data_IF_957388764474
#
_entry.id   IF_957388764474
#
_cell.length_a   1.000
_cell.length_b   1.000
_cell.length_c   1.000
_cell.angle_alpha   90.00
_cell.angle_beta   90.00
_cell.angle_gamma   90.00
#
_symmetry.space_group_name_H-M   'P 1'
#
loop_
_entity.id
_entity.type
_entity.pdbx_description
1 polymer ?
#
# COMPACT_ATOMS: atom_id res chain seq x y z
N UNK A 1 6.29 14.35 -22.56
CA UNK A 1 5.12 13.18 -22.13
C UNK A 1 4.36 13.94 -20.98
N UNK A 2 2.51 13.47 -21.63
CA UNK A 2 1.45 14.20 -21.24
C UNK A 2 0.99 14.15 -19.70
N UNK A 3 0.90 15.48 -18.99
CA UNK A 3 0.09 15.01 -18.03
C UNK A 3 -0.95 13.96 -17.25
N UNK A 4 -1.68 13.66 -18.52
CA UNK A 4 -2.92 12.97 -18.71
C UNK A 4 -2.49 11.32 -18.74
N UNK A 5 -1.08 11.55 -19.29
CA UNK A 5 -0.47 9.61 -19.17
C UNK A 5 0.10 9.62 -18.07
N UNK A 6 0.93 10.49 -17.61
CA UNK A 6 1.67 10.35 -16.13
C UNK A 6 0.34 10.10 -14.30
N UNK A 7 -0.78 10.72 -15.05
CA UNK A 7 -1.93 10.09 -14.31
C UNK A 7 -2.66 9.40 -14.45
N UNK A 8 -2.77 8.96 -15.30
CA UNK A 8 -3.31 7.38 -15.48
C UNK A 8 -2.47 6.42 -15.43
N UNK A 9 -1.25 6.65 -15.92
CA UNK A 9 -0.14 5.50 -15.43
C UNK A 9 -0.07 5.38 -13.92
N UNK A 10 0.11 6.17 -12.86
CA UNK A 10 0.19 6.80 -11.40
C UNK A 10 -1.18 6.19 -11.23
N UNK A 11 -2.05 6.20 -11.65
CA UNK A 11 -3.44 5.25 -11.43
C UNK A 11 -3.94 4.04 -11.34
N UNK A 12 -3.21 3.50 -12.75
CA UNK A 12 -3.01 1.67 -12.74
C UNK A 12 -2.12 1.34 -12.00
N UNK A 13 -1.14 1.86 -11.46
CA UNK A 13 0.11 1.63 -10.57
C UNK A 13 -0.78 1.54 -9.04
N UNK A 14 -1.45 2.37 -8.56
CA UNK A 14 -2.53 2.54 -7.61
C UNK A 14 -3.19 1.54 -7.36
N UNK A 15 -4.38 1.36 -8.83
CA UNK A 15 -5.15 0.07 -8.74
C UNK A 15 -4.78 -1.53 -8.23
N UNK A 16 -3.08 -1.49 -9.31
CA UNK A 16 -2.72 -2.37 -8.51
C UNK A 16 -1.91 -2.67 -7.25
N UNK A 17 -1.55 -1.80 -6.63
CA UNK A 17 -1.42 -1.91 -5.28
C UNK A 17 -3.06 -1.73 -4.31
N UNK A 18 -3.85 -1.37 -4.25
CA UNK A 18 -4.68 -2.04 -3.66
C UNK A 18 -5.17 -3.73 -4.32
N UNK A 19 -5.60 -4.31 -5.44
CA UNK A 19 -5.52 -5.34 -5.39
C UNK A 19 -4.73 -6.20 -5.07
N UNK A 20 -3.30 -5.92 -4.97
CA UNK A 20 -2.60 -6.79 -3.69
C UNK A 20 -2.75 -6.95 -2.63
N UNK A 21 -3.22 -5.67 -1.63
CA UNK A 21 -3.95 -5.55 -0.26
C UNK A 21 -4.73 -6.56 -0.07
N UNK A 22 -5.38 -6.28 -0.94
CA UNK A 22 -7.18 -7.04 -0.94
C UNK A 22 -6.78 -8.43 -0.61
N UNK A 23 -6.49 -8.98 -2.06
CA UNK A 23 -6.60 -10.35 -2.51
C UNK A 23 -4.90 -11.34 -2.04
N UNK A 24 -4.00 -10.82 -1.91
CA UNK A 24 -3.09 -11.32 -0.99
C UNK A 24 -2.71 -11.56 0.28
N UNK A 25 -2.44 -13.03 0.85
CA UNK A 25 -2.45 -13.36 2.36
C UNK A 25 -1.09 -13.41 3.12
N UNK A 26 -0.13 -13.32 2.22
CA UNK A 26 1.42 -13.17 2.81
C UNK A 26 1.91 -11.62 3.04
N UNK A 27 2.68 -12.20 4.22
CA UNK A 27 2.79 -10.26 4.78
C UNK A 27 3.55 -9.57 3.79
N UNK A 28 4.44 -10.16 3.00
CA UNK A 28 5.54 -10.02 1.87
C UNK A 28 4.65 -9.62 1.00
N UNK A 29 3.50 -9.92 0.54
CA UNK A 29 2.78 -9.33 -1.03
C UNK A 29 2.35 -8.26 -0.70
N UNK A 30 1.82 -7.85 0.72
CA UNK A 30 1.19 -6.71 1.38
C UNK A 30 2.15 -5.88 1.06
N UNK A 31 3.59 -5.88 1.50
CA UNK A 31 4.24 -5.10 1.72
C UNK A 31 4.93 -5.10 0.52
N UNK A 32 4.57 -4.95 -0.60
CA UNK A 32 4.90 -5.05 -1.99
C UNK A 32 3.71 -4.22 -2.43
N UNK A 33 2.30 -4.49 -2.26
CA UNK A 33 1.24 -3.94 -2.32
C UNK A 33 1.48 -2.47 -1.66
N UNK A 34 1.93 -2.21 -0.82
CA UNK A 34 2.19 -0.56 -0.17
C UNK A 34 3.12 0.45 -0.71
N UNK A 35 4.22 -0.59 -0.87
CA UNK A 35 5.14 -0.35 -2.07
C UNK A 35 4.95 0.54 -3.58
N UNK A 36 3.83 -0.47 -3.93
CA UNK A 36 3.15 0.02 -5.49
C UNK A 36 2.03 1.64 -5.10
N UNK A 37 1.75 1.53 -4.35
CA UNK A 37 0.67 2.43 -3.60
C UNK A 37 1.61 3.93 -3.34
N UNK A 38 3.40 3.49 -2.94
CA UNK A 38 3.84 4.75 -2.18
C UNK A 38 4.61 5.11 -3.46
N UNK A 39 5.07 4.13 -4.65
CA UNK A 39 5.64 4.36 -6.12
C UNK A 39 4.45 5.62 -7.04
N UNK A 40 3.33 5.12 -6.86
CA UNK A 40 1.84 5.80 -7.53
C UNK A 40 1.67 7.16 -6.61
N UNK A 41 1.85 7.41 -5.55
CA UNK A 41 1.46 8.61 -5.24
C UNK A 41 2.87 9.13 -5.42
N UNK A 42 4.30 8.88 -5.51
CA UNK A 42 5.47 9.46 -5.76
C UNK A 42 5.39 9.95 -7.46
N UNK A 43 4.71 8.93 -8.42
CA UNK A 43 4.73 9.48 -9.72
C UNK A 43 4.00 10.77 -9.38
N UNK A 44 2.74 10.70 -9.14
CA UNK A 44 1.20 11.72 -9.01
C UNK A 44 2.12 12.91 -8.34
N UNK A 45 3.07 12.88 -7.45
CA UNK A 45 3.35 14.16 -7.02
C UNK A 45 4.68 14.66 -7.52
N UNK A 46 5.57 14.23 -8.21
CA UNK A 46 6.52 14.70 -9.16
C UNK A 46 5.97 15.11 -10.77
N UNK A 47 4.80 14.53 -11.12
CA UNK A 47 4.21 14.56 -12.48
C UNK A 47 3.23 16.20 -11.74
N UNK A 48 2.65 16.03 -10.97
CA UNK A 48 2.30 17.75 -10.75
C UNK A 48 2.91 18.78 -10.22
N UNK A 49 4.19 18.70 -9.33
CA UNK A 49 5.22 18.98 -9.25
C UNK A 49 6.29 19.80 -10.21
N UNK A 50 5.79 19.01 -11.63
CA UNK A 50 6.67 19.76 -13.12
C UNK A 50 5.55 20.39 -13.96
N UNK A 51 4.67 20.31 -13.88
CA UNK A 51 3.53 21.46 -14.34
C UNK A 51 3.45 22.42 -13.54
N UNK A 52 3.37 22.49 -12.44
CA UNK A 52 2.48 23.34 -11.84
C UNK A 52 3.99 24.45 -10.94
N UNK A 53 5.13 23.70 -10.66
CA UNK A 53 6.41 24.76 -10.20
C UNK A 53 7.67 25.07 -11.02
N UNK A 54 7.16 24.48 -12.40
CA UNK A 54 8.21 25.03 -13.07
C UNK A 54 9.39 23.99 -13.06
N UNK A 55 9.36 22.98 -12.04
CA UNK A 55 11.02 22.36 -11.84
C UNK A 55 11.70 22.94 -10.98
N UNK A 56 10.75 23.89 -9.69
CA UNK A 56 12.18 24.07 -8.69
C UNK A 56 12.73 23.37 -7.72
N UNK A 57 13.84 23.48 -7.12
CA UNK A 57 14.35 22.44 -6.03
C UNK A 57 13.48 22.20 -4.65
N UNK A 58 12.93 22.99 -4.30
CA UNK A 58 12.36 22.83 -3.41
C UNK A 58 10.93 21.85 -2.85
N UNK A 59 10.55 22.05 -3.83
CA UNK A 59 9.33 21.13 -4.42
C UNK A 59 9.53 19.38 -4.04
N UNK A 60 10.43 19.12 -5.02
CA UNK A 60 11.29 17.88 -5.06
C UNK A 60 12.03 17.78 -3.43
N UNK A 61 12.46 18.84 -2.67
CA UNK A 61 13.04 18.24 -1.56
C UNK A 61 11.78 17.74 -0.78
N UNK A 62 10.85 18.61 -0.74
CA UNK A 62 9.72 18.70 -0.03
C UNK A 62 8.87 16.62 0.14
N UNK A 63 8.42 16.90 -1.09
CA UNK A 63 8.36 15.43 -1.68
C UNK A 63 9.35 14.38 -1.00
N UNK A 64 10.76 14.56 -1.45
CA UNK A 64 11.56 13.23 -1.09
C UNK A 64 11.04 13.01 0.55
N UNK A 65 11.18 14.24 1.19
CA UNK A 65 11.07 14.33 2.98
C UNK A 65 10.09 13.95 3.64
N UNK A 66 8.65 14.31 2.54
CA UNK A 66 7.43 13.27 2.66
C UNK A 66 7.49 11.63 2.61
N UNK A 67 7.92 11.51 1.92
CA UNK A 67 8.29 10.17 1.57
C UNK A 67 8.64 8.93 2.09
N UNK A 68 10.28 9.81 2.28
CA UNK A 68 11.04 9.14 3.92
C UNK A 68 10.51 8.82 4.83
N UNK A 69 9.80 9.48 5.31
CA UNK A 69 9.38 9.58 6.73
C UNK A 69 7.99 8.42 6.73
N UNK A 70 7.41 8.43 5.95
CA UNK A 70 6.26 7.37 5.23
C UNK A 70 6.92 5.92 5.64
N UNK A 71 8.53 5.81 4.50
CA UNK A 71 9.28 4.84 4.56
C UNK A 71 9.50 4.33 6.18
N UNK A 72 9.63 5.04 6.77
CA UNK A 72 10.16 4.62 8.40
C UNK A 72 9.45 4.38 9.31
N UNK A 73 7.81 4.77 8.84
CA UNK A 73 6.89 4.19 9.71
C UNK A 73 6.23 2.84 9.34
N UNK A 74 6.23 3.31 7.60
CA UNK A 74 6.26 1.51 7.60
C UNK A 74 7.12 0.26 7.66
N UNK A 75 8.48 0.84 7.86
CA UNK A 75 9.55 -0.28 7.84
C UNK A 75 9.58 -0.47 9.74
N UNK A 76 8.99 1.08 10.58
CA UNK A 76 9.02 0.36 12.00
C UNK A 76 7.54 -0.48 12.69
N UNK A 77 6.87 -0.14 11.51
CA UNK A 77 5.62 -1.25 11.48
C UNK A 77 6.14 -2.84 11.35
N UNK A 78 6.79 -2.68 10.10
CA UNK A 78 7.68 -3.89 9.95
C UNK A 78 7.91 -4.87 10.48
N UNK A 79 9.04 -4.03 11.24
CA UNK A 79 10.37 -4.53 12.30
C UNK A 79 9.52 -4.55 13.41
N UNK A 80 8.23 -4.10 13.97
CA UNK A 80 7.67 -4.64 15.00
C UNK A 80 6.79 -5.96 14.87
N UNK A 81 6.21 -6.36 13.76
CA UNK A 81 5.44 -7.19 13.50
C UNK A 81 6.33 -8.45 13.56
N UNK A 82 7.47 -8.21 13.09
CA UNK A 82 8.45 -9.23 12.38
C UNK A 82 9.25 -10.08 13.96
N UNK A 83 9.94 -8.93 14.81
CA UNK A 83 10.44 -8.55 16.07
C UNK A 83 9.37 -9.90 17.01
N UNK A 84 8.22 -9.55 16.77
CA UNK A 84 7.11 -10.31 17.65
C UNK A 84 7.33 -11.67 17.27
N UNK A 85 7.21 -11.97 15.68
CA UNK A 85 7.09 -13.32 15.47
C UNK A 85 8.78 -13.93 15.71
N UNK A 86 9.63 -13.78 15.93
CA UNK A 86 11.08 -14.20 15.68
C UNK A 86 10.69 -14.45 17.51
N UNK A 87 10.39 -14.16 18.17
CA UNK A 87 9.66 -14.09 20.05
C UNK A 87 9.49 -15.33 20.26
N UNK A 88 8.89 -16.39 20.43
CA UNK A 88 8.41 -17.41 21.38
C UNK A 88 7.23 -18.61 20.37
N UNK A 89 7.12 -17.84 19.48
CA UNK A 89 5.75 -18.99 18.38
C UNK A 89 6.31 -19.58 17.51
N UNK A 90 6.26 -20.58 16.50
CA UNK A 90 6.33 -20.71 15.18
C UNK A 90 5.80 -20.32 14.39
N UNK A 91 6.72 -19.56 13.14
CA UNK A 91 6.20 -18.87 12.07
C UNK A 91 5.20 -19.43 11.81
N UNK A 92 4.05 -18.55 12.38
CA UNK A 92 2.57 -18.92 12.20
C UNK A 92 2.18 -18.72 10.64
N UNK A 93 2.27 -19.77 9.88
CA UNK A 93 2.21 -20.19 8.31
C UNK A 93 0.29 -19.76 8.26
N UNK A 94 -0.37 -19.85 9.63
CA UNK A 94 -1.82 -19.88 9.30
C UNK A 94 -2.62 -18.11 9.42
N UNK A 95 -1.29 -17.04 10.19
CA UNK A 95 -2.18 -15.85 10.43
C UNK A 95 -2.53 -15.11 8.70
N UNK A 96 -3.44 -14.85 8.24
CA UNK A 96 -3.89 -13.95 7.45
C UNK A 96 -3.88 -12.58 7.18
N UNK A 97 -2.45 -12.59 6.92
CA UNK A 97 -2.61 -10.87 7.07
C UNK A 97 -3.01 -9.63 5.67
N UNK A 98 -4.08 -10.37 5.46
CA UNK A 98 -5.10 -9.86 4.97
C UNK A 98 -5.72 -8.53 5.50
N UNK A 99 -5.77 -7.45 5.03
CA UNK A 99 -6.18 -6.00 5.23
C UNK A 99 -7.78 -5.98 5.54
N UNK A 100 -8.35 -6.49 4.29
CA UNK A 100 -9.74 -6.24 3.93
C UNK A 100 -10.26 -7.90 3.54
N UNK A 101 -11.12 -8.69 4.45
CA UNK A 101 -11.75 -9.95 4.45
C UNK A 101 -13.26 -9.81 4.14
N UNK A 102 -12.91 -10.08 2.75
CA UNK A 102 -13.94 -9.83 1.77
C UNK A 102 -14.69 -11.94 1.86
N UNK A 103 -16.02 -11.56 2.32
CA UNK A 103 -16.73 -13.04 2.43
C UNK A 103 -17.78 -12.91 1.12
N UNK A 104 -17.93 -14.15 0.60
CA UNK A 104 -19.13 -14.06 -0.04
C UNK A 104 -20.50 -13.62 -0.04
N UNK A 105 -20.82 -13.48 1.74
CA UNK A 105 -21.42 -13.01 2.47
C UNK A 105 -21.80 -11.45 2.24
N UNK A 106 -20.54 -11.07 2.34
CA UNK A 106 -20.73 -9.52 2.31
C UNK A 106 -21.53 -8.71 0.91
N UNK A 107 -21.00 -9.68 -0.21
CA UNK A 107 -21.50 -8.90 -1.14
C UNK A 107 -23.22 -9.27 -1.55
N UNK A 108 -23.59 -10.05 -1.03
CA UNK A 108 -25.09 -10.77 -1.14
C UNK A 108 -25.75 -10.42 0.22
N UNK A 109 -25.65 -10.51 1.43
CA UNK A 109 -26.59 -9.88 2.19
C UNK A 109 -26.61 -11.60 3.28
N UNK A 110 -26.14 -12.31 2.67
CA UNK A 110 -26.12 -13.84 3.07
C UNK A 110 -25.44 -14.04 4.43
N UNK A 111 -26.35 -13.23 5.50
CA UNK A 111 -26.02 -13.53 6.84
C UNK A 111 -26.03 -15.09 7.35
N UNK A 112 -25.71 -15.10 7.61
CA UNK A 112 -25.94 -17.19 8.23
C UNK A 112 -26.96 -16.94 9.74
N UNK A 113 -28.73 -17.30 9.06
CA UNK A 113 -29.46 -17.31 9.79
C UNK A 113 -29.18 -18.88 9.99
N UNK A 114 -28.84 -18.63 11.26
CA UNK A 114 -28.62 -20.04 11.82
C UNK A 114 -27.58 -20.75 12.40
N UNK A 115 -26.81 -20.39 13.22
CA UNK A 115 -25.52 -21.22 13.83
C UNK A 115 -25.69 -20.72 15.44
N UNK A 116 -26.32 -21.37 16.12
CA UNK A 116 -26.43 -21.73 17.77
C UNK A 116 -25.37 -22.68 17.75
#
# INVERSE_FOLDING_TARGET
MNLQFIILFSFAIFLLGIFGLTFYRSLLSVLISFQLIIFSATINFFGFSLFLYKAMTWDKIFIFFAFISIYLVLFSIVFYNYSIQTGIYELDVKNDFRFFRFSKSDWWGEDKIGED
#
